data_IF_227675594197
#
_entry.id   IF_227675594197
#
_cell.length_a   1.000
_cell.length_b   1.000
_cell.length_c   1.000
_cell.angle_alpha   90.00
_cell.angle_beta   90.00
_cell.angle_gamma   90.00
#
_symmetry.space_group_name_H-M   'P 1'
#
loop_
_entity.id
_entity.type
_entity.pdbx_description
1 polymer ?
#
# COMPACT_ATOMS: atom_id res chain seq x y z
N UNK A 1 3.61 19.49 -1.76
CA UNK A 1 4.25 20.95 -2.90
C UNK A 1 5.09 20.00 -3.86
N UNK A 2 4.20 20.33 -5.19
CA UNK A 2 4.93 19.27 -6.15
C UNK A 2 6.31 20.55 -6.65
N UNK A 3 7.34 19.81 -6.50
CA UNK A 3 8.37 20.23 -7.01
C UNK A 3 9.26 19.20 -7.77
N UNK A 4 8.63 19.15 -9.06
CA UNK A 4 9.27 18.26 -10.55
C UNK A 4 9.38 19.20 -10.89
N UNK A 5 11.22 19.17 -11.97
CA UNK A 5 11.61 19.62 -13.11
C UNK A 5 11.34 18.24 -13.91
N UNK A 6 11.07 18.47 -15.42
CA UNK A 6 10.25 17.85 -15.78
C UNK A 6 11.86 16.18 -16.48
N UNK A 7 11.41 14.95 -16.05
CA UNK A 7 12.14 14.07 -15.81
C UNK A 7 13.42 14.08 -14.70
N UNK A 8 12.54 14.96 -13.47
CA UNK A 8 13.16 14.50 -12.01
C UNK A 8 12.58 13.41 -11.58
N UNK A 9 13.33 12.58 -10.89
CA UNK A 9 12.34 11.38 -10.61
C UNK A 9 12.39 11.59 -9.12
N UNK A 10 10.55 11.44 -8.66
CA UNK A 10 10.43 11.90 -7.41
C UNK A 10 10.73 11.09 -6.16
N UNK A 11 12.00 11.69 -5.25
CA UNK A 11 11.80 10.83 -4.09
C UNK A 11 11.39 11.43 -2.42
N UNK A 12 11.16 10.28 -1.96
CA UNK A 12 10.45 11.13 -0.29
C UNK A 12 11.40 9.96 0.78
N UNK A 13 12.13 11.24 1.69
CA UNK A 13 12.93 10.37 2.78
C UNK A 13 11.71 9.74 3.91
N UNK A 14 10.53 11.01 3.53
CA UNK A 14 9.53 10.04 5.34
C UNK A 14 8.82 8.93 4.91
N UNK A 15 8.54 8.73 3.45
CA UNK A 15 7.42 7.60 2.87
C UNK A 15 8.55 6.72 2.06
N UNK A 16 9.74 7.00 2.12
CA UNK A 16 10.79 6.40 1.65
C UNK A 16 10.10 6.11 -0.19
N UNK A 17 9.39 6.79 -0.69
CA UNK A 17 9.10 6.76 -1.88
C UNK A 17 10.26 7.14 -2.97
N UNK A 18 10.69 5.99 -3.75
CA UNK A 18 11.68 6.39 -4.91
C UNK A 18 10.67 6.29 -6.37
N UNK A 19 10.39 7.01 -7.16
CA UNK A 19 9.51 7.13 -8.69
C UNK A 19 10.16 6.31 -9.29
N UNK A 20 11.46 5.81 -9.46
CA UNK A 20 13.13 5.40 -10.49
C UNK A 20 12.44 3.70 -10.27
N UNK A 21 11.73 2.72 -8.80
CA UNK A 21 11.67 1.82 -8.26
C UNK A 21 9.74 1.71 -9.46
N UNK A 22 8.97 2.67 -9.58
CA UNK A 22 7.68 2.62 -10.27
C UNK A 22 7.69 2.63 -11.89
N UNK A 23 7.17 1.16 -12.44
CA UNK A 23 7.07 1.13 -13.79
C UNK A 23 5.78 1.75 -13.99
N UNK A 24 5.43 2.27 -15.21
CA UNK A 24 4.30 3.30 -15.76
C UNK A 24 3.02 1.90 -15.15
N UNK A 25 3.32 0.69 -15.18
CA UNK A 25 2.37 -0.26 -14.88
C UNK A 25 1.95 -0.09 -13.37
N UNK A 26 3.24 -0.49 -12.48
CA UNK A 26 3.27 -0.41 -11.09
C UNK A 26 2.39 1.33 -10.73
N UNK A 27 2.53 2.53 -11.33
CA UNK A 27 2.00 3.91 -10.60
C UNK A 27 0.59 4.06 -10.95
N UNK A 28 0.36 3.24 -12.06
CA UNK A 28 -1.21 3.47 -12.41
C UNK A 28 -1.85 2.11 -11.81
N UNK A 29 -1.49 1.38 -11.02
CA UNK A 29 -1.57 0.59 -10.63
C UNK A 29 -2.23 0.48 -9.31
N UNK A 30 -1.49 1.38 -8.57
CA UNK A 30 -1.17 1.86 -7.45
C UNK A 30 -2.39 2.72 -7.22
N UNK A 31 -2.58 3.97 -8.03
CA UNK A 31 -3.69 4.95 -8.29
C UNK A 31 -4.50 4.23 -7.85
N UNK A 32 -5.45 3.72 -8.91
CA UNK A 32 -6.67 2.52 -9.24
C UNK A 32 -6.31 2.10 -7.60
N UNK A 33 -5.62 1.46 -6.53
CA UNK A 33 -5.90 1.08 -5.16
C UNK A 33 -6.10 2.11 -3.90
N UNK A 34 -6.13 3.23 -4.76
CA UNK A 34 -6.08 3.84 -3.30
C UNK A 34 -6.99 3.68 -2.39
N UNK A 35 -8.43 4.29 -2.82
CA UNK A 35 -9.27 4.06 -2.48
C UNK A 35 -9.74 2.46 -1.74
N UNK A 36 -9.71 1.31 -2.23
CA UNK A 36 -9.56 -0.09 -1.48
C UNK A 36 -8.56 0.04 -0.19
N UNK A 37 -7.20 0.17 -0.46
CA UNK A 37 -6.96 0.35 0.52
C UNK A 37 -6.60 1.16 1.77
N UNK A 38 -6.92 2.56 1.37
CA UNK A 38 -8.16 3.38 2.58
C UNK A 38 -9.02 2.86 3.16
N UNK A 39 -10.18 2.17 2.20
CA UNK A 39 -10.82 1.77 3.10
C UNK A 39 -10.69 0.80 3.73
N UNK A 40 -9.68 -0.39 3.76
CA UNK A 40 -9.29 -1.20 4.51
C UNK A 40 -8.39 -0.85 5.74
N UNK A 41 -7.51 0.23 5.77
CA UNK A 41 -7.13 1.22 6.67
C UNK A 41 -7.81 1.27 7.67
N UNK A 42 -9.07 1.98 7.32
CA UNK A 42 -10.58 2.53 8.05
C UNK A 42 -11.42 0.87 8.36
N UNK A 43 -11.70 0.13 7.95
CA UNK A 43 -12.53 -0.99 8.37
C UNK A 43 -12.48 -1.47 9.85
N UNK A 44 -13.77 -0.74 10.66
CA UNK A 44 -14.06 -1.16 11.64
C UNK A 44 -13.51 -0.61 12.62
N UNK A 45 -12.78 0.77 12.04
CA UNK A 45 -12.95 2.16 13.52
C UNK A 45 -14.20 2.81 13.41
N UNK A 46 -14.62 3.22 14.62
CA UNK A 46 -15.90 4.17 14.22
C UNK A 46 -15.97 5.28 13.63
N UNK A 47 -16.35 5.44 12.99
CA UNK A 47 -16.81 6.98 11.75
C UNK A 47 -16.49 8.70 12.57
N UNK A 48 -16.78 8.08 13.98
CA UNK A 48 -16.33 9.51 15.00
C UNK A 48 -15.02 9.20 15.44
N UNK A 49 -14.23 8.41 15.49
CA UNK A 49 -13.25 8.47 15.81
C UNK A 49 -11.91 8.47 14.33
N UNK A 50 -12.62 8.51 12.92
CA UNK A 50 -12.15 8.51 11.92
C UNK A 50 -11.82 10.14 11.49
N UNK A 51 -12.74 10.72 12.43
CA UNK A 51 -13.36 12.51 12.33
C UNK A 51 -12.32 12.85 13.26
N UNK A 52 -11.52 12.38 14.14
CA UNK A 52 -11.10 12.80 15.77
C UNK A 52 -9.40 13.36 15.07
N UNK A 53 -9.18 14.31 15.49
CA UNK A 53 -7.26 14.71 14.78
C UNK A 53 -6.87 13.76 16.37
N UNK A 54 -5.48 13.06 16.37
CA UNK A 54 -4.73 12.04 17.48
C UNK A 54 -3.71 13.41 18.02
N UNK A 55 -3.71 14.80 17.31
CA UNK A 55 -2.98 15.95 18.05
C UNK A 55 -3.68 17.40 17.21
N UNK A 56 -3.59 18.39 17.98
CA UNK A 56 -4.18 19.29 17.26
C UNK A 56 -3.75 19.65 16.04
N UNK A 57 -2.61 19.51 15.44
CA UNK A 57 -1.84 19.92 14.45
C UNK A 57 -1.89 18.53 13.06
N UNK A 58 -2.41 17.61 13.61
CA UNK A 58 -2.58 16.42 12.83
C UNK A 58 -3.58 16.28 12.14
N UNK A 59 -3.54 16.39 11.02
CA UNK A 59 -5.00 15.41 10.30
C UNK A 59 -5.67 14.67 10.83
N UNK A 60 -6.87 14.20 11.16
CA UNK A 60 -8.00 13.46 11.27
C UNK A 60 -7.70 12.72 10.44
N UNK A 61 -7.75 10.84 10.69
CA UNK A 61 -7.90 10.09 9.33
C UNK A 61 -9.01 10.85 8.19
N UNK A 62 -10.39 10.79 8.21
CA UNK A 62 -10.77 11.50 7.38
C UNK A 62 -10.76 12.62 6.64
N UNK A 63 -9.60 13.29 7.19
CA UNK A 63 -8.96 14.52 7.04
C UNK A 63 -7.87 14.17 5.70
N UNK A 64 -7.18 13.16 6.44
CA UNK A 64 -5.98 12.85 5.28
C UNK A 64 -7.24 12.49 3.86
N UNK A 65 -7.96 11.08 4.28
CA UNK A 65 -8.52 10.76 2.88
C UNK A 65 -9.24 11.83 1.79
N UNK A 66 -9.95 12.29 2.33
CA UNK A 66 -10.28 13.72 1.94
C UNK A 66 -9.07 14.71 0.79
N UNK A 67 -8.31 14.85 1.91
CA UNK A 67 -6.82 15.47 1.15
C UNK A 67 -6.52 14.70 -0.03
N UNK A 68 -6.37 13.07 0.30
CA UNK A 68 -6.19 12.06 -0.81
C UNK A 68 -7.04 12.22 -1.91
N UNK A 69 -8.13 12.39 -2.06
CA UNK A 69 -9.35 12.43 -3.03
C UNK A 69 -9.29 13.49 -3.68
N UNK A 70 -8.87 14.93 -2.98
CA UNK A 70 -8.68 16.03 -3.54
C UNK A 70 -7.60 16.06 -4.43
N UNK A 71 -6.40 15.50 -3.90
CA UNK A 71 -4.82 15.42 -4.81
C UNK A 71 -4.89 14.64 -5.97
N UNK A 72 -6.19 13.51 -5.80
CA UNK A 72 -6.32 12.41 -6.94
C UNK A 72 -6.70 13.21 -7.82
N UNK A 73 -7.81 13.67 -7.82
CA UNK A 73 -9.14 14.89 -8.04
C UNK A 73 -7.94 15.83 -9.66
N UNK A 74 -7.00 16.41 -8.58
CA UNK A 74 -6.64 17.62 -9.02
C UNK A 74 -5.48 17.00 -9.99
N UNK A 75 -4.96 15.56 -9.85
CA UNK A 75 -3.90 15.24 -10.61
C UNK A 75 -4.85 14.56 -11.94
N UNK A 76 -6.22 14.23 -11.58
CA UNK A 76 -6.76 13.93 -12.85
C UNK A 76 -7.21 14.97 -13.98
N UNK A 77 -7.69 16.06 -13.35
CA UNK A 77 -7.89 17.44 -14.19
C UNK A 77 -6.43 18.09 -14.73
N UNK A 78 -5.07 17.95 -14.17
CA UNK A 78 -3.72 17.81 -14.90
C UNK A 78 -3.28 17.31 -15.86
N UNK A 79 -3.96 15.80 -15.79
CA UNK A 79 -3.81 14.52 -16.07
C UNK A 79 -4.20 14.93 -18.11
N UNK A 80 -6.38 15.50 -17.44
CA UNK A 80 -6.55 16.03 -18.92
C UNK A 80 -6.15 17.12 -19.68
N UNK A 81 -5.53 17.96 -19.25
CA UNK A 81 -5.10 19.56 -19.27
C UNK A 81 -3.46 18.68 -20.35
N UNK A 82 -3.15 18.39 -19.94
CA UNK A 82 -1.65 17.28 -20.89
C UNK A 82 -2.04 16.74 -21.76
N UNK A 83 -3.28 16.22 -21.98
CA UNK A 83 -4.08 15.37 -22.87
C UNK A 83 -4.74 16.29 -24.06
N UNK A 84 -5.05 17.56 -23.19
CA UNK A 84 -5.81 18.39 -24.43
C UNK A 84 -5.61 19.68 -24.88
N UNK A 85 -4.69 20.49 -23.74
CA UNK A 85 -4.17 21.49 -23.77
C UNK A 85 -2.32 21.51 -23.39
N UNK A 86 -2.00 21.12 -24.38
CA UNK A 86 -0.31 20.65 -23.89
C UNK A 86 0.77 21.99 -24.06
N UNK A 87 1.52 22.22 -22.93
CA UNK A 87 2.44 23.09 -23.29
C UNK A 87 1.77 24.52 -22.75
N UNK A 88 -0.04 24.98 -21.97
CA UNK A 88 -0.47 25.52 -20.91
C UNK A 88 0.34 25.96 -19.64
N UNK A 89 0.20 27.18 -18.75
CA UNK A 89 0.68 27.12 -17.67
C UNK A 89 -0.07 27.02 -16.77
N UNK A 90 -0.37 26.35 -16.07
CA UNK A 90 -1.44 25.72 -14.57
C UNK A 90 -1.05 26.75 -13.27
N UNK A 91 -1.52 27.28 -12.42
CA UNK A 91 -0.94 27.97 -11.51
C UNK A 91 -1.60 26.89 -10.30
N UNK A 92 -1.26 26.42 -9.13
CA UNK A 92 -1.36 25.92 -8.44
C UNK A 92 -1.39 25.93 -6.91
N UNK A 93 -2.23 25.86 -5.74
CA UNK A 93 -1.11 26.18 -4.27
C UNK A 93 -1.38 24.73 -3.91
N UNK A 94 0.17 24.34 -3.06
CA UNK A 94 -0.05 23.21 -2.48
C UNK A 94 -1.17 23.21 -1.16
N UNK A 95 -2.09 21.90 -0.95
CA UNK A 95 -2.40 21.96 0.26
C UNK A 95 -1.63 22.59 1.43
N UNK A 96 -2.68 22.84 2.52
CA UNK A 96 -1.41 23.75 3.51
C UNK A 96 -1.86 22.62 5.11
N UNK A 97 -1.38 22.24 5.69
CA UNK A 97 -1.71 21.44 6.67
C UNK A 97 -2.43 22.12 8.27
N UNK A 98 -3.21 21.04 8.73
CA UNK A 98 -4.07 21.25 9.97
C UNK A 98 -3.30 22.27 10.73
N UNK A 99 -3.77 23.79 10.93
CA UNK A 99 -3.48 24.79 11.98
C UNK A 99 -4.35 24.07 13.12
N UNK A 100 -4.00 24.55 14.23
CA UNK A 100 -4.18 24.26 15.65
C UNK A 100 -5.67 25.03 15.68
N UNK A 101 -5.96 26.02 15.15
CA UNK A 101 -7.30 26.66 15.15
C UNK A 101 -8.24 26.28 13.78
N UNK A 102 -7.89 25.49 13.02
CA UNK A 102 -8.86 24.53 11.92
C UNK A 102 -10.15 24.51 12.79
N UNK A 103 -11.38 24.88 12.48
CA UNK A 103 -12.90 23.68 12.90
C UNK A 103 -12.15 22.50 12.26
N UNK A 104 -12.53 21.29 13.22
CA UNK A 104 -12.66 20.03 12.36
C UNK A 104 -14.00 20.27 11.44
N UNK A 105 -13.66 19.63 10.30
CA UNK A 105 -14.53 19.48 9.24
C UNK A 105 -15.60 18.52 9.71
N UNK A 106 -16.63 18.87 8.98
CA UNK A 106 -17.67 17.50 8.64
C UNK A 106 -17.44 16.46 7.57
N UNK A 107 -16.96 15.59 7.60
CA UNK A 107 -16.47 14.58 6.85
C UNK A 107 -17.51 13.44 6.55
N UNK A 108 -18.35 12.61 5.62
CA UNK A 108 -18.43 11.53 5.69
C UNK A 108 -17.41 10.94 5.02
N UNK A 109 -16.81 10.49 5.64
CA UNK A 109 -15.82 9.21 5.36
C UNK A 109 -15.73 7.99 4.09
N UNK A 110 -17.02 7.86 4.49
CA UNK A 110 -17.56 6.60 3.62
C UNK A 110 -18.04 7.69 2.03
N UNK A 111 -18.67 8.73 1.82
CA UNK A 111 -19.01 9.62 0.73
C UNK A 111 -17.29 9.89 -0.11
N UNK A 112 -16.94 10.41 0.75
CA UNK A 112 -15.57 10.29 0.31
C UNK A 112 -14.42 9.08 0.00
N UNK A 113 -14.43 7.97 0.44
CA UNK A 113 -13.99 6.80 -0.16
C UNK A 113 -14.88 6.14 -1.67
N UNK A 114 -15.88 6.86 -1.78
CA UNK A 114 -16.55 6.37 -3.14
C UNK A 114 -16.29 7.37 -4.16
N UNK A 115 -15.98 9.12 -3.70
CA UNK A 115 -15.06 10.08 -4.39
C UNK A 115 -13.61 9.65 -4.83
N UNK A 116 -13.13 9.30 -4.29
CA UNK A 116 -11.35 8.67 -4.12
C UNK A 116 -11.24 7.43 -5.48
N UNK A 117 -12.26 6.69 -5.19
CA UNK A 117 -12.36 5.82 -6.14
C UNK A 117 -12.63 6.39 -7.75
N UNK A 118 -13.72 7.06 -7.76
CA UNK A 118 -14.36 7.47 -9.38
C UNK A 118 -12.76 7.99 -9.51
N UNK A 119 -11.80 9.17 -8.96
CA UNK A 119 -10.86 10.08 -9.57
C UNK A 119 -10.02 8.81 -9.58
N UNK A 120 -9.32 7.92 -9.06
CA UNK A 120 -8.58 7.17 -9.28
C UNK A 120 -8.90 6.20 -10.08
N UNK A 121 -10.06 6.31 -10.66
CA UNK A 121 -10.28 5.34 -11.89
C UNK A 121 -10.11 6.36 -12.71
N UNK A 122 -10.51 7.77 -13.15
CA UNK A 122 -10.48 8.62 -13.95
C UNK A 122 -9.33 8.31 -13.89
N UNK A 123 -8.58 8.80 -13.45
CA UNK A 123 -6.99 8.92 -13.50
C UNK A 123 -5.99 7.79 -13.97
N UNK A 124 -6.72 6.79 -14.20
CA UNK A 124 -6.05 5.80 -14.29
C UNK A 124 -6.56 5.19 -15.56
N UNK A 125 -7.72 5.54 -16.46
CA UNK A 125 -8.30 5.56 -17.55
C UNK A 125 -7.67 6.76 -18.61
N UNK A 126 -7.48 7.73 -17.91
CA UNK A 126 -6.35 8.75 -19.50
C UNK A 126 -5.35 8.05 -19.27
N UNK A 127 -4.68 7.56 -18.17
CA UNK A 127 -3.02 6.77 -18.08
C UNK A 127 -3.09 5.88 -19.46
N UNK A 128 -4.10 5.08 -19.13
CA UNK A 128 -3.80 3.50 -20.13
C UNK A 128 -4.76 3.54 -21.22
N UNK A 129 -5.11 4.99 -21.58
CA UNK A 129 -6.16 4.91 -22.70
C UNK A 129 -5.47 5.70 -23.49
N UNK A 130 -4.37 6.55 -23.16
CA UNK A 130 -3.46 7.64 -23.90
C UNK A 130 -2.20 7.14 -25.16
N UNK A 131 -2.58 7.39 -26.08
CA UNK A 131 -1.92 7.22 -27.15
C UNK A 131 0.11 7.30 -26.73
N UNK A 132 0.87 6.45 -27.49
CA UNK A 132 2.45 6.61 -27.05
C UNK A 132 2.92 8.45 -27.25
N UNK A 133 2.35 8.90 -28.35
CA UNK A 133 2.73 10.20 -29.04
C UNK A 133 2.21 11.29 -27.43
N UNK A 134 1.41 10.73 -27.21
CA UNK A 134 0.68 12.09 -26.37
C UNK A 134 1.48 11.82 -24.86
N UNK A 135 1.92 10.74 -24.38
CA UNK A 135 2.49 10.31 -22.89
C UNK A 135 3.56 11.58 -22.72
N UNK A 136 4.48 12.15 -23.90
CA UNK A 136 5.12 12.79 -23.40
C UNK A 136 4.98 13.99 -23.55
N UNK A 137 3.45 14.41 -23.86
CA UNK A 137 3.63 15.97 -24.05
C UNK A 137 3.04 16.56 -22.47
N UNK A 138 3.96 17.85 -22.27
CA UNK A 138 3.91 18.62 -21.14
C UNK A 138 3.04 19.77 -20.70
N UNK A 139 2.95 19.99 -19.55
CA UNK A 139 2.08 21.30 -19.24
C UNK A 139 3.14 21.81 -18.18
N UNK A 140 2.74 23.21 -17.73
CA UNK A 140 3.77 23.93 -16.77
C UNK A 140 2.79 24.04 -15.48
N UNK A 141 3.07 23.49 -14.91
CA UNK A 141 2.50 23.73 -12.83
C UNK A 141 3.52 24.26 -12.24
N UNK A 142 2.79 25.85 -11.98
CA UNK A 142 3.97 26.95 -11.27
C UNK A 142 5.38 27.26 -11.68
N UNK A 143 5.13 27.21 -12.75
CA UNK A 143 6.74 27.07 -14.03
C UNK A 143 7.70 25.36 -14.15
N UNK A 144 7.03 24.60 -13.63
CA UNK A 144 7.92 23.76 -13.61
C UNK A 144 7.27 22.68 -14.50
N UNK A 145 7.63 21.99 -15.84
CA UNK A 145 7.19 21.00 -17.00
C UNK A 145 6.46 19.70 -15.62
N UNK A 146 5.72 19.29 -16.77
CA UNK A 146 5.54 17.98 -16.37
C UNK A 146 4.51 17.50 -17.06
N UNK A 147 4.64 16.07 -17.24
CA UNK A 147 4.31 14.94 -18.19
C UNK A 147 2.96 13.84 -17.15
N UNK A 148 2.31 13.45 -18.55
CA UNK A 148 1.23 12.90 -17.63
C UNK A 148 1.85 11.20 -16.92
N UNK A 149 3.18 11.01 -17.26
CA UNK A 149 3.69 9.40 -16.38
C UNK A 149 4.48 10.52 -14.70
N UNK A 150 4.81 11.77 -14.34
CA UNK A 150 5.04 12.40 -13.61
C UNK A 150 3.71 12.50 -12.80
N UNK A 151 2.69 13.14 -13.51
CA UNK A 151 1.53 13.12 -12.47
C UNK A 151 0.78 11.72 -12.16
N UNK A 152 0.58 10.89 -12.33
CA UNK A 152 0.51 9.83 -12.01
C UNK A 152 1.36 9.04 -11.44
N UNK A 153 2.90 8.97 -11.07
CA UNK A 153 3.57 8.86 -10.27
C UNK A 153 3.64 9.68 -9.30
N UNK A 154 3.19 11.21 -9.00
CA UNK A 154 3.27 11.83 -7.93
C UNK A 154 1.78 11.44 -7.02
N UNK A 155 0.65 11.22 -7.92
CA UNK A 155 -0.33 10.63 -7.57
C UNK A 155 -0.18 9.51 -6.57
N UNK A 156 0.29 8.37 -7.10
CA UNK A 156 0.72 7.04 -6.36
C UNK A 156 1.57 7.65 -5.09
N UNK A 157 2.57 8.46 -5.24
CA UNK A 157 3.91 9.09 -4.35
C UNK A 157 2.20 9.33 -2.77
N UNK A 158 1.99 10.84 -3.15
CA UNK A 158 1.26 11.42 -2.53
C UNK A 158 0.09 11.22 -1.95
N UNK A 159 -0.93 9.99 -2.48
CA UNK A 159 -1.97 8.55 -1.97
C UNK A 159 -1.26 7.88 -0.74
N UNK A 160 -0.26 7.29 -1.31
CA UNK A 160 0.10 6.02 -0.30
C UNK A 160 0.96 6.90 0.65
N UNK A 161 1.83 7.76 0.59
CA UNK A 161 2.13 8.75 1.76
C UNK A 161 1.29 9.03 2.54
N UNK A 162 0.15 9.24 2.36
CA UNK A 162 -1.06 10.10 3.37
C UNK A 162 -1.67 8.54 3.32
N UNK A 163 -1.74 7.55 2.65
CA UNK A 163 -2.27 6.30 3.43
C UNK A 163 -1.81 5.93 4.52
N UNK A 164 -0.30 5.90 4.59
CA UNK A 164 0.36 5.96 5.31
C UNK A 164 0.22 6.55 7.16
N UNK A 165 -0.19 7.91 6.72
CA UNK A 165 -0.65 8.90 7.53
C UNK A 165 -2.02 8.64 8.30
N UNK A 166 -2.83 8.03 7.41
CA UNK A 166 -4.31 7.29 7.69
C UNK A 166 -3.99 6.44 8.97
N UNK A 167 -2.77 5.24 8.73
CA UNK A 167 -2.66 3.95 9.29
C UNK A 167 -2.32 4.32 10.66
N UNK A 168 -1.43 5.58 10.46
CA UNK A 168 -0.47 6.44 11.87
C UNK A 168 -1.50 7.01 12.74
N UNK A 169 -2.13 8.08 12.33
CA UNK A 169 -3.71 8.32 13.06
C UNK A 169 -4.25 7.50 13.61
N UNK A 170 -5.17 6.21 12.76
CA UNK A 170 -5.44 5.26 13.44
C UNK A 170 -5.23 4.48 15.02
N UNK A 171 -3.85 4.18 14.34
CA UNK A 171 -2.90 4.09 15.72
C UNK A 171 -2.99 4.57 17.06
N UNK A 172 -2.78 5.95 16.20
CA UNK A 172 -2.67 7.11 17.33
C UNK A 172 -3.87 7.33 18.52
N UNK A 173 -4.88 6.55 17.81
CA UNK A 173 -5.77 6.76 18.40
C UNK A 173 -6.48 5.88 19.09
N UNK A 174 -6.10 4.66 19.19
CA UNK A 174 -6.06 3.26 20.02
C UNK A 174 -6.61 2.07 18.85
N UNK A 175 -6.88 2.25 17.80
CA UNK A 175 -6.88 1.23 17.10
C UNK A 175 -5.88 0.61 16.25
N UNK A 176 -4.76 0.63 16.83
CA UNK A 176 -3.75 -0.04 16.03
C UNK A 176 -3.43 -1.51 16.58
N UNK A 177 -2.82 -2.16 15.72
CA UNK A 177 -1.98 -3.70 16.82
C UNK A 177 -1.06 -3.73 17.08
N UNK A 178 -0.81 -4.64 18.51
CA UNK A 178 0.07 -4.52 19.16
C UNK A 178 0.11 -5.76 19.51
N UNK A 179 1.59 -6.05 20.37
CA UNK A 179 2.12 -7.18 20.41
C UNK A 179 3.48 -7.72 20.15
N UNK A 180 4.27 -9.00 20.30
CA UNK A 180 5.50 -9.23 20.10
C UNK A 180 5.61 -10.52 19.35
N UNK A 181 5.72 -10.73 18.34
CA UNK A 181 6.19 -12.18 17.54
C UNK A 181 7.29 -12.64 17.13
N UNK A 182 7.82 -13.74 16.56
CA UNK A 182 8.65 -14.35 16.00
C UNK A 182 8.67 -14.72 14.21
N UNK A 183 9.34 -14.66 13.39
CA UNK A 183 9.32 -15.11 12.27
C UNK A 183 9.79 -16.74 11.97
N UNK A 184 8.22 -17.31 11.80
CA UNK A 184 8.67 -18.71 11.84
C UNK A 184 9.54 -19.64 10.98
N UNK A 185 8.78 -18.16 8.94
CA UNK A 185 9.41 -19.38 8.38
C UNK A 185 9.99 -17.63 7.51
N UNK A 186 11.32 -18.04 6.63
CA UNK A 186 11.53 -17.20 5.26
C UNK A 186 11.42 -17.73 3.72
N UNK A 187 10.93 -17.16 3.10
CA UNK A 187 10.53 -17.79 1.41
C UNK A 187 11.04 -16.75 0.78
N UNK A 188 11.31 -16.88 -0.46
CA UNK A 188 11.51 -17.16 -1.40
C UNK A 188 11.42 -17.65 -2.97
N UNK A 189 11.21 -16.73 -4.13
CA UNK A 189 10.89 -17.97 -5.41
C UNK A 189 11.24 -16.70 -6.64
N UNK A 190 12.45 -17.05 -7.72
CA UNK A 190 12.38 -16.98 -8.77
C UNK A 190 10.94 -16.83 -9.87
N UNK A 191 9.88 -16.37 -9.49
CA UNK A 191 8.68 -16.62 -9.59
C UNK A 191 7.74 -17.73 -8.99
N UNK A 192 6.51 -17.73 -9.48
CA UNK A 192 5.61 -18.39 -9.06
C UNK A 192 5.79 -19.10 -7.12
N UNK A 193 4.60 -20.15 -6.82
CA UNK A 193 4.38 -20.35 -6.30
C UNK A 193 4.47 -22.05 -5.86
N UNK A 194 5.04 -23.17 -5.05
CA UNK A 194 5.69 -22.89 -3.99
C UNK A 194 6.69 -21.93 -3.65
N UNK A 195 7.08 -20.99 -2.68
CA UNK A 195 8.34 -20.31 -2.82
C UNK A 195 8.91 -21.08 -1.54
N UNK A 196 10.50 -21.07 -2.00
CA UNK A 196 11.39 -21.64 -1.01
C UNK A 196 12.05 -21.25 0.34
N UNK A 197 12.02 -22.31 1.31
CA UNK A 197 12.22 -21.66 2.41
C UNK A 197 14.01 -21.62 2.40
N UNK A 198 14.22 -20.35 3.16
CA UNK A 198 15.64 -20.37 3.56
C UNK A 198 15.80 -19.79 4.65
N UNK A 199 17.31 -20.25 4.98
CA UNK A 199 17.48 -19.59 6.51
C UNK A 199 18.24 -18.20 6.85
N UNK A 200 17.66 -17.39 6.11
CA UNK A 200 17.81 -16.38 5.88
C UNK A 200 17.89 -15.58 4.66
N UNK A 201 17.25 -14.27 4.37
CA UNK A 201 17.03 -13.15 3.44
C UNK A 201 17.60 -12.01 3.62
N UNK A 202 18.03 -11.07 2.71
CA UNK A 202 17.91 -9.69 2.85
C UNK A 202 16.85 -9.34 2.52
N UNK A 203 15.97 -8.19 2.99
CA UNK A 203 15.25 -7.63 2.48
C UNK A 203 15.24 -5.87 1.82
N UNK A 204 15.05 -5.76 0.98
CA UNK A 204 15.35 -4.54 0.64
C UNK A 204 14.25 -3.76 0.29
N UNK A 205 13.64 -2.32 -0.43
CA UNK A 205 12.83 -1.49 -0.87
C UNK A 205 12.14 -2.30 -2.02
N UNK A 206 12.21 -3.31 -2.46
CA UNK A 206 11.13 -4.07 -3.37
C UNK A 206 11.12 -5.56 -2.96
N UNK A 207 11.46 -5.74 -1.93
CA UNK A 207 11.24 -7.17 -1.07
C UNK A 207 12.36 -7.45 -0.98
N UNK A 208 12.04 -9.39 -0.67
CA UNK A 208 13.60 -10.14 -0.43
C UNK A 208 14.30 -10.22 -1.83
N UNK A 209 15.76 -9.93 -1.46
CA UNK A 209 16.67 -10.45 -2.78
C UNK A 209 16.40 -11.40 -3.32
N UNK A 210 15.97 -11.49 -4.75
CA UNK A 210 15.96 -12.92 -5.25
C UNK A 210 14.47 -13.55 -5.39
N UNK A 211 13.29 -12.50 -5.06
CA UNK A 211 12.05 -13.01 -4.85
C UNK A 211 11.62 -12.18 -6.20
N UNK A 212 10.94 -12.77 -7.38
CA UNK A 212 10.62 -12.22 -8.14
C UNK A 212 8.87 -12.96 -8.25
N UNK A 213 8.08 -11.84 -8.94
CA UNK A 213 6.66 -12.14 -9.02
C UNK A 213 6.78 -12.41 -10.74
N UNK A 214 5.97 -12.90 -11.28
CA UNK A 214 5.52 -13.72 -12.79
C UNK A 214 5.07 -12.66 -12.75
N UNK A 215 3.77 -12.34 -12.09
CA UNK A 215 2.49 -11.80 -12.89
C UNK A 215 2.95 -10.16 -12.14
N UNK A 216 3.17 -8.97 -12.73
CA UNK A 216 3.95 -8.03 -13.26
C UNK A 216 2.68 -7.17 -12.85
N UNK A 217 1.30 -7.45 -13.79
CA UNK A 217 0.03 -6.87 -13.89
C UNK A 217 -0.81 -6.52 -12.47
N UNK A 218 -0.13 -7.99 -11.25
CA UNK A 218 -1.44 -7.92 -10.28
C UNK A 218 -0.34 -7.77 -9.30
N UNK A 219 0.67 -7.76 -8.44
CA UNK A 219 1.68 -7.98 -7.92
C UNK A 219 3.01 -7.57 -7.86
N UNK A 220 3.83 -7.21 -7.11
CA UNK A 220 5.23 -6.75 -6.50
C UNK A 220 5.49 -5.14 -7.07
N UNK A 221 4.35 -4.57 -6.21
CA UNK A 221 4.45 -3.12 -6.26
C UNK A 221 5.03 -2.70 -5.02
N UNK A 222 5.72 -1.48 -4.98
CA UNK A 222 6.81 -1.42 -3.89
C UNK A 222 5.25 -1.56 -2.15
N UNK A 223 4.55 -1.61 -2.19
CA UNK A 223 3.46 -1.81 -1.73
C UNK A 223 3.20 -3.35 -1.56
N UNK A 224 3.50 -4.00 -1.97
CA UNK A 224 3.20 -5.26 -2.14
C UNK A 224 4.57 -6.01 -1.68
N UNK A 225 5.80 -5.40 -1.33
CA UNK A 225 7.45 -6.16 -1.22
C UNK A 225 7.53 -6.95 -0.35
N UNK A 226 6.47 -6.94 0.66
CA UNK A 226 6.45 -8.64 1.35
C UNK A 226 5.11 -9.16 1.12
N UNK A 227 4.94 -10.60 1.35
CA UNK A 227 3.59 -11.27 1.69
C UNK A 227 4.04 -11.53 2.83
N UNK A 228 2.93 -11.68 3.76
CA UNK A 228 3.22 -11.52 5.31
C UNK A 228 2.03 -12.91 5.73
N UNK A 229 2.06 -13.90 6.51
CA UNK A 229 1.50 -14.76 6.84
C UNK A 229 1.44 -15.40 8.15
N UNK A 230 0.30 -16.30 8.82
CA UNK A 230 0.72 -16.82 10.47
C UNK A 230 0.94 -18.19 10.30
N UNK A 231 1.34 -18.63 11.17
CA UNK A 231 2.04 -19.80 11.36
C UNK A 231 0.38 -20.72 11.97
N UNK A 232 -0.21 -20.10 13.20
CA UNK A 232 -1.50 -20.31 13.51
C UNK A 232 -2.12 -20.37 12.49
N UNK A 233 -2.72 -19.98 11.67
CA UNK A 233 -3.73 -19.33 10.36
C UNK A 233 -3.69 -21.11 9.64
N UNK A 234 -2.42 -20.97 9.11
CA UNK A 234 -1.71 -21.89 8.21
C UNK A 234 -2.67 -23.38 8.57
N UNK A 235 -1.77 -23.72 10.38
CA UNK A 235 -2.11 -24.60 11.32
C UNK A 235 -3.49 -24.99 11.73
N UNK A 236 -4.70 -24.07 11.39
CA UNK A 236 -5.90 -23.93 11.29
C UNK A 236 -6.39 -24.49 9.99
N UNK A 237 -5.80 -23.96 8.66
CA UNK A 237 -6.23 -24.58 7.75
C UNK A 237 -6.07 -25.99 7.49
N UNK A 238 -4.29 -26.43 8.04
CA UNK A 238 -4.50 -27.75 7.58
C UNK A 238 -5.05 -28.60 8.81
N UNK A 239 -5.62 -28.15 10.42
CA UNK A 239 -6.46 -29.19 10.91
C UNK A 239 -8.05 -29.24 10.01
N UNK A 240 -8.28 -28.31 9.15
CA UNK A 240 -9.94 -28.37 8.00
C UNK A 240 -9.40 -29.50 7.30
N UNK A 241 -8.03 -30.10 6.90
CA UNK A 241 -7.67 -30.74 6.07
C UNK A 241 -7.42 -30.31 4.54
N UNK A 242 -6.48 -28.63 4.92
CA UNK A 242 -5.87 -28.51 3.76
C UNK A 242 -4.70 -28.79 3.35
N UNK A 243 -4.26 -29.14 2.69
CA UNK A 243 -2.35 -29.46 1.95
C UNK A 243 -1.72 -28.15 2.17
N UNK A 244 -2.24 -27.13 2.81
CA UNK A 244 -1.29 -25.62 2.92
C UNK A 244 -0.40 -26.35 3.62
N UNK A 245 1.32 -25.63 3.15
CA UNK A 245 2.13 -25.73 4.10
C UNK A 245 2.93 -24.48 3.95
N UNK A 246 3.56 -23.69 4.85
CA UNK A 246 4.57 -22.51 4.78
C UNK A 246 5.07 -22.36 3.37
N UNK A 247 4.88 -21.41 3.11
CA UNK A 247 5.53 -20.67 1.10
C UNK A 247 4.64 -21.47 0.27
N UNK A 248 3.79 -22.27 0.84
CA UNK A 248 2.75 -22.48 -0.69
C UNK A 248 1.61 -21.79 -1.28
N UNK A 249 1.39 -20.89 -0.31
CA UNK A 249 0.46 -19.40 -0.46
C UNK A 249 1.25 -18.36 -0.74
N UNK A 250 2.59 -18.47 -0.90
CA UNK A 250 3.42 -17.54 -1.77
C UNK A 250 3.40 -16.20 -0.79
N UNK A 251 3.82 -16.44 0.40
CA UNK A 251 3.88 -15.79 1.74
C UNK A 251 5.52 -15.69 1.76
N UNK A 252 6.14 -14.13 2.02
CA UNK A 252 7.41 -14.51 2.23
C UNK A 252 8.18 -14.83 3.55
N UNK A 253 6.87 -14.40 4.41
CA UNK A 253 7.67 -14.22 5.90
C UNK A 253 6.27 -15.17 6.44
N UNK A 254 5.79 -16.51 7.03
CA UNK A 254 5.37 -16.83 8.01
C UNK A 254 5.69 -16.20 9.50
N UNK A 255 4.84 -15.93 9.96
CA UNK A 255 5.28 -15.20 11.53
C UNK A 255 4.36 -16.20 12.12
N UNK A 256 4.64 -16.15 13.98
CA UNK A 256 4.57 -16.45 15.16
C UNK A 256 4.12 -15.80 16.09
N UNK A 257 3.27 -15.75 17.05
CA UNK A 257 2.97 -15.44 18.32
C UNK A 257 2.09 -14.30 18.46
N UNK A 258 1.80 -13.71 17.00
CA UNK A 258 0.86 -12.63 17.22
C UNK A 258 -1.00 -13.22 16.64
N UNK A 259 -1.88 -12.31 17.33
CA UNK A 259 -3.40 -12.54 16.85
C UNK A 259 -3.38 -11.99 15.57
N UNK A 260 -3.32 -12.86 14.76
CA UNK A 260 -3.48 -12.88 13.10
C UNK A 260 -4.42 -11.92 13.03
N UNK A 261 -6.05 -12.44 13.62
CA UNK A 261 -7.00 -11.84 13.62
C UNK A 261 -7.74 -10.45 13.87
N UNK A 262 -6.86 -10.20 14.75
CA UNK A 262 -6.39 -8.37 15.25
C UNK A 262 -5.24 -7.57 14.45
N UNK A 263 -4.47 -8.20 13.75
CA UNK A 263 -3.76 -7.75 12.99
C UNK A 263 -4.37 -6.83 11.92
N UNK A 264 -3.95 -5.50 11.40
CA UNK A 264 -4.70 -5.04 10.54
C UNK A 264 -3.73 -4.27 9.37
N UNK A 265 -4.19 -3.40 8.44
CA UNK A 265 -3.46 -2.38 7.53
C UNK A 265 -2.49 -1.30 8.38
N UNK A 266 -1.84 -1.14 7.46
CA UNK A 266 -0.85 0.28 8.15
C UNK A 266 -0.47 -0.16 10.22
N UNK A 267 -0.37 -1.28 10.32
CA UNK A 267 0.99 -1.89 11.52
C UNK A 267 1.76 -1.76 11.28
N UNK A 268 2.95 -1.29 11.63
CA UNK A 268 4.57 -1.47 11.80
C UNK A 268 5.06 -2.51 12.71
N UNK A 269 5.61 -3.22 11.56
CA UNK A 269 6.80 -4.62 12.05
C UNK A 269 7.83 -4.01 12.81
N UNK A 270 8.32 -3.77 13.40
CA UNK A 270 9.98 -3.56 13.97
C UNK A 270 11.31 -5.21 14.20
N UNK A 271 11.71 -5.42 13.24
CA UNK A 271 12.18 -7.08 13.62
C UNK A 271 13.74 -6.46 14.10
N UNK A 272 14.05 -7.52 15.60
CA UNK A 272 15.01 -6.60 16.18
C UNK A 272 16.72 -7.76 15.17
N UNK A 273 17.45 -6.94 15.89
CA UNK A 273 18.83 -7.27 15.62
C UNK A 273 19.19 -6.47 14.25
N UNK A 274 18.93 -5.38 14.19
CA UNK A 274 18.84 -4.46 12.72
C UNK A 274 18.02 -4.65 11.35
N UNK A 275 16.91 -5.57 11.96
CA UNK A 275 15.81 -6.03 11.06
C UNK A 275 15.51 -5.16 10.44
N UNK A 276 14.36 -5.34 8.94
CA UNK A 276 13.95 -4.31 8.13
C UNK A 276 13.02 -4.00 9.43
N UNK A 277 12.54 -2.76 9.26
CA UNK A 277 10.96 -2.07 9.21
C UNK A 277 9.96 -2.12 8.21
N UNK A 278 8.83 -2.39 8.40
CA UNK A 278 7.90 -2.89 7.74
C UNK A 278 6.33 -2.13 8.03
N UNK A 279 5.75 -1.96 7.07
CA UNK A 279 4.63 -1.39 7.28
C UNK A 279 3.52 -2.01 6.57
N UNK A 280 2.23 -2.67 7.12
CA UNK A 280 1.29 -3.49 6.41
C UNK A 280 0.25 -2.73 5.61
N UNK A 281 0.15 -3.28 4.40
CA UNK A 281 -0.67 -2.31 3.49
C UNK A 281 -2.06 -2.80 3.19
N UNK A 282 -2.05 -3.60 2.14
CA UNK A 282 -3.67 -4.37 2.07
C UNK A 282 -3.49 -5.54 1.94
N UNK A 283 -4.94 -6.37 2.34
CA UNK A 283 -5.23 -8.07 2.35
C UNK A 283 -4.46 -8.18 1.17
N UNK A 284 -3.80 -9.31 0.68
CA UNK A 284 -3.43 -10.32 -0.27
C UNK A 284 -4.74 -10.98 -1.09
N UNK A 285 -5.29 -10.50 -1.89
CA UNK A 285 -6.02 -10.98 -2.99
C UNK A 285 -5.95 -12.79 -3.10
N UNK A 286 -6.80 -13.64 -2.93
CA UNK A 286 -6.43 -14.92 -3.24
C UNK A 286 -6.47 -15.46 -4.93
N UNK A 287 -5.57 -15.85 -5.41
CA UNK A 287 -5.41 -16.15 -7.19
C UNK A 287 -5.07 -17.56 -6.78
N UNK A 288 -5.95 -17.97 -8.66
CA UNK A 288 -6.07 -19.44 -8.88
C UNK A 288 -3.96 -20.20 -8.56
N UNK A 289 -2.98 -19.41 -8.51
CA UNK A 289 -1.85 -19.80 -8.26
C UNK A 289 -1.79 -20.66 -7.25
N UNK A 290 -2.54 -20.09 -6.08
CA UNK A 290 -2.30 -20.93 -4.44
C UNK A 290 -3.17 -22.35 -4.68
N UNK A 291 -4.00 -22.41 -5.64
CA UNK A 291 -5.05 -23.94 -5.51
C UNK A 291 -4.53 -25.00 -5.05
N UNK A 292 -3.58 -25.42 -5.35
CA UNK A 292 -2.91 -27.16 -4.91
C UNK A 292 -2.92 -26.25 -3.49
N UNK A 293 -2.47 -25.32 -2.61
CA UNK A 293 -2.58 -25.51 -0.91
C UNK A 293 -4.25 -25.43 -0.55
N UNK A 294 -4.93 -25.58 -1.18
CA UNK A 294 -6.73 -25.91 -0.56
C UNK A 294 -7.05 -27.17 -1.05
N UNK A 295 -7.59 -27.86 -0.18
CA UNK A 295 -8.77 -29.00 -0.47
C UNK A 295 -9.96 -28.44 -1.62
N UNK A 296 -10.33 -28.77 -2.34
CA UNK A 296 -11.07 -29.05 -3.66
C UNK A 296 -10.47 -27.67 -4.31
N UNK A 297 -9.19 -26.94 -4.05
CA UNK A 297 -9.24 -25.93 -5.02
C UNK A 297 -9.81 -24.59 -4.69
N UNK A 298 -9.87 -24.77 -3.41
CA UNK A 298 -10.86 -23.24 -3.20
C UNK A 298 -9.84 -22.56 -2.18
N UNK A 299 -9.60 -21.92 -3.35
CA UNK A 299 -8.51 -20.66 -2.77
C UNK A 299 -8.90 -19.68 -2.13
N UNK A 300 -10.15 -19.55 -2.18
CA UNK A 300 -10.85 -18.13 -1.58
C UNK A 300 -11.29 -18.71 -0.24
N UNK A 301 -10.83 -19.75 0.13
CA UNK A 301 -10.93 -19.73 1.51
C UNK A 301 -10.32 -19.09 2.91
N UNK A 302 -9.44 -18.09 1.80
CA UNK A 302 -8.55 -17.02 2.34
C UNK A 302 -8.54 -15.96 2.31
N UNK A 303 -10.08 -15.47 1.26
CA UNK A 303 -10.30 -14.35 1.18
C UNK A 303 -10.62 -13.47 2.39
N UNK A 304 -10.49 -12.28 2.40
CA UNK A 304 -10.38 -11.03 4.03
C UNK A 304 -11.67 -10.91 3.76
N UNK A 305 -12.62 -10.87 3.13
CA UNK A 305 -14.20 -10.80 2.99
C UNK A 305 -14.51 -11.74 3.57
N UNK A 306 -14.33 -12.59 3.10
CA UNK A 306 -15.07 -14.41 3.12
C UNK A 306 -14.99 -14.65 4.16
N UNK A 307 -13.97 -14.67 4.94
CA UNK A 307 -13.38 -15.59 6.04
C UNK A 307 -12.20 -14.58 6.55
N UNK A 308 -12.50 -13.42 7.31
CA UNK A 308 -11.78 -12.17 8.29
C UNK A 308 -10.99 -12.86 9.31
N UNK A 309 -9.69 -12.67 9.37
CA UNK A 309 -8.68 -13.14 10.12
C UNK A 309 -8.09 -13.92 9.17
N UNK A 310 -7.94 -14.87 8.00
CA UNK A 310 -7.42 -15.96 7.59
C UNK A 310 -6.73 -15.68 6.33
N UNK A 311 -6.79 -14.34 5.45
CA UNK A 311 -5.95 -13.93 4.02
C UNK A 311 -4.74 -13.42 4.94
N UNK A 312 -3.63 -14.17 3.68
CA UNK A 312 -2.47 -12.80 3.69
C UNK A 312 -2.27 -11.73 3.51
N UNK A 313 -1.48 -10.86 3.96
CA UNK A 313 -1.36 -9.33 4.30
C UNK A 313 0.26 -8.59 3.85
N UNK A 314 0.22 -7.74 2.54
CA UNK A 314 0.98 -7.31 2.27
C UNK A 314 1.85 -6.07 3.16
N UNK A 315 3.07 -5.85 2.75
CA UNK A 315 3.81 -4.73 3.40
C UNK A 315 4.83 -4.10 2.48
N UNK A 316 4.77 -2.95 2.93
CA UNK A 316 6.32 -1.95 2.67
C UNK A 316 7.21 -2.23 3.20
N UNK A 317 8.30 -1.85 2.77
CA UNK A 317 9.56 -1.97 3.43
C UNK A 317 10.19 -0.54 3.91
N UNK A 318 9.99 0.27 4.98
CA UNK A 318 10.39 1.04 5.20
C UNK A 318 11.74 1.47 6.08
N UNK A 319 12.09 0.27 6.27
CA UNK A 319 13.93 0.72 6.17
C UNK A 319 14.22 -0.93 5.94
N UNK A 320 15.54 -1.21 5.01
CA UNK A 320 16.18 -2.51 4.71
C UNK A 320 16.62 -3.03 6.07
N UNK A 321 16.94 -4.61 5.96
CA UNK A 321 17.43 -5.33 6.89
C UNK A 321 17.43 -6.85 6.66
N UNK A 322 18.00 -7.65 7.36
CA UNK A 322 18.15 -8.78 7.22
C UNK A 322 17.06 -9.69 8.57
N UNK A 323 16.61 -10.83 7.46
CA UNK A 323 15.65 -11.53 8.46
C UNK A 323 16.44 -13.10 8.29
N UNK A 324 15.50 -13.52 9.63
CA UNK A 324 16.19 -15.16 9.84
C UNK A 324 14.87 -15.88 10.34
N UNK A 325 14.43 -17.09 10.45
CA UNK A 325 14.21 -17.95 11.33
C UNK A 325 14.31 -17.55 13.01
N UNK A 326 13.28 -17.63 13.85
CA UNK A 326 13.39 -17.39 15.34
C UNK A 326 13.34 -15.60 15.71
N UNK A 327 13.50 -14.84 14.46
CA UNK A 327 14.08 -13.39 14.99
C UNK A 327 12.90 -12.37 15.47
N UNK A 328 12.84 -12.12 16.42
CA UNK A 328 11.78 -11.55 16.89
C UNK A 328 10.96 -9.81 16.16
N UNK A 329 10.34 -9.70 16.65
CA UNK A 329 9.54 -8.32 15.97
C UNK A 329 8.49 -7.65 16.62
N UNK A 330 8.24 -6.49 16.69
CA UNK A 330 7.16 -5.49 18.09
C UNK A 330 6.11 -5.30 16.89
N UNK A 331 4.48 -5.38 17.20
CA UNK A 331 4.12 -4.33 16.56
C UNK A 331 3.75 -3.15 17.05
N UNK A 332 3.86 -2.02 16.22
CA UNK A 332 2.86 -0.27 16.66
C UNK A 332 2.74 -0.04 15.90
#
# INVERSE_FOLDING_TARGET
MWHHEAGQIERCDECRFDGSAYTDLDAGNTVRKLSAWAGELMLGVPPESLARRPTPTTWSPAEYLRHVKRMVWSMALLAETVLTEPGVAVEGSPPVDAAADDPAPEIDAAHELVRLHEESMRLFDLWTRCSDDRRDATIFVNGEAADLGGIVRHAAHDGSHHLSDIGRGIAALGYGSSGRGEVAFVHASNGGVPKRTLGRAVVGYRGIVGDRQDDRRNHGRVWQALCLWSTEVIDGLRSEGHPVAPGTAGENLTLSGIDWSALRPGTRLDFADGGPLVETTMWAAPCKTIAESFTERDFRRIDAVRQPGSARLYAKVLRDGVVRPGQAFTLS
#
